data_IF_770962237413
#
_entry.id   IF_770962237413
#
_cell.length_a   1.000
_cell.length_b   1.000
_cell.length_c   1.000
_cell.angle_alpha   90.00
_cell.angle_beta   90.00
_cell.angle_gamma   90.00
#
_symmetry.space_group_name_H-M   'P 1'
#
loop_
_entity.id
_entity.type
_entity.pdbx_description
1 polymer ?
#
# COMPACT_ATOMS: atom_id res chain seq x y z
N UNK A 1 -30.55 -8.92 5.10
CA UNK A 1 -29.67 -7.90 5.45
C UNK A 1 -28.34 -7.30 4.82
N UNK A 2 -28.15 -6.21 4.42
CA UNK A 2 -27.08 -5.98 3.61
C UNK A 2 -25.95 -5.64 4.71
N UNK A 3 -24.84 -6.06 4.50
CA UNK A 3 -23.55 -6.05 5.58
C UNK A 3 -22.98 -4.42 5.24
N UNK A 4 -23.07 -3.62 5.59
CA UNK A 4 -21.76 -2.47 5.82
C UNK A 4 -20.74 -2.74 5.86
N UNK A 5 -19.97 -2.87 4.73
CA UNK A 5 -18.63 -3.09 4.60
C UNK A 5 -18.12 -1.54 4.49
N UNK A 6 -16.58 -1.58 5.05
CA UNK A 6 -15.98 -0.02 5.53
C UNK A 6 -15.34 -0.11 4.49
N UNK A 7 -15.77 -0.80 3.37
CA UNK A 7 -15.18 -0.38 1.53
C UNK A 7 -16.07 -0.36 0.87
N UNK A 8 -15.42 0.18 -0.41
CA UNK A 8 -16.39 0.39 -1.67
C UNK A 8 -15.88 -0.83 -2.75
N UNK A 9 -16.72 -1.72 -3.24
CA UNK A 9 -16.24 -2.21 -4.55
C UNK A 9 -16.92 -2.13 -5.85
N UNK A 10 -15.70 -1.46 -6.73
CA UNK A 10 -16.53 -1.60 -7.93
C UNK A 10 -15.82 -2.33 -9.32
N UNK A 11 -16.69 -3.17 -9.57
CA UNK A 11 -16.60 -4.12 -10.86
C UNK A 11 -15.93 -3.16 -12.43
N UNK A 12 -14.96 -3.42 -13.24
CA UNK A 12 -15.46 -2.65 -14.23
C UNK A 12 -14.33 -3.74 -15.44
N UNK A 13 -15.57 -3.38 -16.30
CA UNK A 13 -14.89 -3.98 -17.77
C UNK A 13 -13.67 -3.74 -18.48
N UNK A 14 -12.55 -4.26 -18.10
CA UNK A 14 -11.27 -3.84 -18.81
C UNK A 14 -11.36 -3.33 -20.40
N UNK A 15 -11.93 -4.57 -20.95
CA UNK A 15 -12.06 -4.22 -22.31
C UNK A 15 -13.01 -3.14 -23.05
N UNK A 16 -13.50 -2.07 -22.10
CA UNK A 16 -14.40 -0.99 -22.04
C UNK A 16 -13.67 0.34 -22.00
N UNK A 17 -12.31 0.05 -20.98
CA UNK A 17 -11.26 1.26 -20.42
C UNK A 17 -10.47 0.74 -20.19
N UNK A 18 -9.32 0.51 -21.68
CA UNK A 18 -8.08 -0.22 -21.80
C UNK A 18 -6.87 0.77 -21.16
N UNK A 19 -7.02 1.99 -21.40
CA UNK A 19 -6.25 2.74 -20.34
C UNK A 19 -6.10 2.21 -18.64
N UNK A 20 -6.99 1.64 -18.03
CA UNK A 20 -7.12 1.20 -16.87
C UNK A 20 -6.08 -0.04 -16.67
N UNK A 21 -6.33 -0.61 -17.45
CA UNK A 21 -4.57 -1.61 -17.61
C UNK A 21 -3.60 -1.03 -17.63
N UNK A 22 -3.01 0.04 -18.81
CA UNK A 22 -2.11 0.38 -18.79
C UNK A 22 -1.60 1.02 -17.26
N UNK A 23 -2.38 1.98 -16.89
CA UNK A 23 -2.02 2.69 -15.55
C UNK A 23 -2.12 1.92 -14.27
N UNK A 24 -2.43 0.79 -13.95
CA UNK A 24 -2.64 -0.23 -12.91
C UNK A 24 -1.47 -1.44 -13.52
N UNK A 25 -0.70 -1.17 -15.31
CA UNK A 25 0.26 -2.29 -15.39
C UNK A 25 -0.35 -3.26 -15.32
N UNK A 26 -1.83 -3.51 -15.09
CA UNK A 26 -2.16 -5.16 -15.48
C UNK A 26 -1.95 -5.73 -16.77
N UNK A 27 -0.98 -6.77 -16.97
CA UNK A 27 -0.63 -7.99 -17.96
C UNK A 27 -1.89 -8.95 -17.57
N UNK A 28 -2.51 -8.89 -16.78
CA UNK A 28 -3.23 -10.40 -16.59
C UNK A 28 -4.88 -9.83 -16.41
N UNK A 29 -5.47 -10.61 -16.45
CA UNK A 29 -6.94 -10.83 -15.84
C UNK A 29 -7.59 -12.04 -15.67
N UNK A 30 -8.68 -11.68 -15.15
CA UNK A 30 -9.39 -10.93 -13.79
C UNK A 30 -8.43 -10.06 -13.26
N UNK A 31 -8.17 -9.32 -12.06
CA UNK A 31 -8.15 -8.42 -11.06
C UNK A 31 -8.14 -7.74 -10.65
N UNK A 32 -7.92 -7.63 -9.48
CA UNK A 32 -8.31 -6.76 -8.06
C UNK A 32 -7.05 -5.76 -7.85
N UNK A 33 -7.96 -4.44 -7.84
CA UNK A 33 -6.95 -3.03 -7.63
C UNK A 33 -7.51 -2.19 -5.88
N UNK A 34 -6.49 -2.96 -4.85
CA UNK A 34 -6.94 -1.33 -3.76
C UNK A 34 -6.27 -0.54 -3.96
N UNK A 35 -6.93 0.58 -4.24
CA UNK A 35 -6.21 1.96 -4.19
C UNK A 35 -6.22 2.69 -3.16
N UNK A 36 -6.75 2.66 -1.71
CA UNK A 36 -6.79 3.12 -0.89
C UNK A 36 -7.08 2.42 0.75
N UNK A 37 -6.31 2.46 1.55
CA UNK A 37 -5.23 3.83 1.41
C UNK A 37 -4.19 3.09 0.59
N UNK A 38 -3.33 4.06 0.34
CA UNK A 38 -2.10 4.00 0.36
C UNK A 38 -0.79 2.82 1.37
N UNK A 39 -0.07 2.51 0.88
CA UNK A 39 0.22 1.71 -0.98
C UNK A 39 -0.69 1.22 -1.08
N UNK A 40 -0.96 1.49 -3.38
CA UNK A 40 -2.07 0.99 -3.28
C UNK A 40 -1.45 -0.62 -4.12
N UNK A 41 -2.11 -1.77 -3.59
CA UNK A 41 -2.06 -2.84 -3.62
C UNK A 41 -3.07 -3.97 -4.92
N UNK A 42 -2.19 -4.60 -5.78
CA UNK A 42 -2.90 -5.67 -6.87
C UNK A 42 -3.01 -7.08 -6.42
N UNK A 43 -3.28 -8.00 -7.07
CA UNK A 43 -3.83 -9.06 -7.04
C UNK A 43 -4.24 -9.24 -8.29
N UNK A 44 -3.96 -10.66 -8.78
CA UNK A 44 -4.97 -10.57 -10.30
C UNK A 44 -4.34 -12.13 -10.52
N UNK A 45 -5.20 -13.04 -11.20
CA UNK A 45 -4.87 -14.51 -12.21
C UNK A 45 -6.14 -15.24 -11.35
N UNK A 46 -5.90 -16.00 -11.57
CA UNK A 46 -6.84 -17.52 -11.18
C UNK A 46 -7.11 -17.83 -9.77
N UNK A 47 -6.01 -17.26 -8.67
CA UNK A 47 -6.00 -17.64 -7.20
C UNK A 47 -6.43 -16.69 -6.98
N UNK A 48 -6.82 -15.75 -7.84
CA UNK A 48 -7.56 -14.36 -7.20
C UNK A 48 -8.63 -14.22 -5.70
N UNK A 49 -9.07 -15.35 -5.52
CA UNK A 49 -10.07 -15.52 -4.31
C UNK A 49 -9.40 -15.66 -3.09
N UNK A 50 -8.32 -16.58 -3.30
CA UNK A 50 -7.41 -16.90 -2.27
C UNK A 50 -6.69 -16.29 -1.55
N UNK A 51 -5.73 -15.19 -2.61
CA UNK A 51 -5.51 -14.00 -2.72
C UNK A 51 -5.89 -12.55 -1.40
N UNK A 52 -7.14 -13.05 -1.73
CA UNK A 52 -8.27 -11.84 -1.26
C UNK A 52 -8.36 -12.54 -0.21
N UNK A 53 -8.72 -13.73 0.30
CA UNK A 53 -9.11 -14.39 1.71
C UNK A 53 -7.96 -14.00 2.81
N UNK A 54 -7.05 -14.03 2.24
CA UNK A 54 -5.57 -13.81 2.96
C UNK A 54 -5.50 -12.43 3.37
N UNK A 55 -5.70 -11.73 2.27
CA UNK A 55 -5.21 -9.79 2.20
C UNK A 55 -6.42 -9.51 2.34
N UNK A 56 -7.50 -9.79 2.64
CA UNK A 56 -8.78 -8.82 2.89
C UNK A 56 -8.89 -8.12 4.87
N UNK A 57 -8.57 -9.16 5.34
CA UNK A 57 -8.64 -9.24 7.05
C UNK A 57 -7.68 -8.18 7.36
N UNK A 58 -6.53 -8.06 6.70
CA UNK A 58 -5.27 -6.96 6.90
C UNK A 58 -5.36 -5.47 6.41
N UNK A 59 -6.16 -5.39 5.19
CA UNK A 59 -6.58 -4.34 4.44
C UNK A 59 -7.68 -3.62 5.23
N UNK A 60 -8.37 -4.22 5.95
CA UNK A 60 -9.32 -3.92 6.92
C UNK A 60 -8.92 -3.68 8.19
N UNK A 61 -8.16 -4.04 8.77
CA UNK A 61 -7.51 -3.66 9.92
C UNK A 61 -6.78 -2.68 9.74
N UNK A 62 -5.53 -2.64 8.82
CA UNK A 62 -4.85 -0.96 8.56
C UNK A 62 -5.86 0.16 8.55
N UNK A 63 -6.86 0.20 7.99
CA UNK A 63 -7.63 1.24 7.94
C UNK A 63 -8.05 2.02 9.23
N UNK A 64 -7.97 1.08 10.57
CA UNK A 64 -8.20 1.72 11.64
C UNK A 64 -6.77 2.28 12.34
N UNK A 65 -6.01 1.51 11.66
CA UNK A 65 -4.36 1.98 12.64
C UNK A 65 -4.00 3.56 11.75
N UNK A 66 -4.05 4.31 11.55
CA UNK A 66 -2.92 5.15 11.35
C UNK A 66 -2.33 5.99 13.11
N UNK A 67 -0.97 6.00 12.41
CA UNK A 67 0.06 6.59 13.79
C UNK A 67 0.65 5.52 14.59
N UNK A 68 1.67 4.89 14.43
CA UNK A 68 3.11 5.50 14.86
C UNK A 68 4.08 5.13 14.37
N UNK A 69 4.66 6.63 13.81
CA UNK A 69 5.97 7.40 13.52
C UNK A 69 6.92 8.16 14.80
N UNK A 70 8.05 7.54 15.30
CA UNK A 70 9.01 7.83 16.16
C UNK A 70 9.94 7.15 16.38
N UNK A 71 10.60 6.39 15.62
CA UNK A 71 12.29 7.23 15.69
C UNK A 71 13.27 6.53 16.80
N UNK A 72 14.61 6.05 16.38
CA UNK A 72 16.17 6.73 16.85
C UNK A 72 17.03 6.16 15.89
N UNK A 73 17.34 7.82 15.09
CA UNK A 73 18.52 7.37 15.13
C UNK A 73 19.71 8.58 15.48
N UNK A 74 20.50 6.77 16.05
CA UNK A 74 22.10 7.74 17.11
C UNK A 74 22.78 6.54 16.89
N UNK A 75 23.84 6.62 15.87
CA UNK A 75 25.63 5.87 16.63
C UNK A 75 26.13 5.96 15.24
N UNK A 76 26.39 7.42 15.19
CA UNK A 76 28.13 6.72 14.60
C UNK A 76 29.20 8.20 14.78
N UNK A 77 29.81 8.59 15.96
CA UNK A 77 31.16 8.69 15.87
C UNK A 77 31.96 10.17 15.54
N UNK A 78 31.80 11.05 17.07
CA UNK A 78 32.70 12.41 16.85
C UNK A 78 33.85 11.55 17.21
N UNK A 79 34.79 12.08 16.80
CA UNK A 79 36.26 11.53 16.56
C UNK A 79 37.42 12.50 15.74
N UNK A 80 37.85 13.25 16.43
CA UNK A 80 38.68 14.33 15.54
C UNK A 80 38.44 15.84 15.28
N UNK A 81 39.08 16.79 15.22
CA UNK A 81 40.01 16.78 15.62
C UNK A 81 40.22 18.60 15.78
N UNK A 82 40.62 19.71 16.88
CA UNK A 82 41.72 20.61 16.55
C UNK A 82 41.72 21.99 16.26
N UNK A 83 41.83 22.82 17.27
CA UNK A 83 42.95 24.27 17.35
C UNK A 83 41.81 25.58 17.17
N UNK A 84 42.37 26.48 18.11
CA UNK A 84 41.92 27.64 18.76
C UNK A 84 42.25 29.09 18.08
N UNK A 85 42.36 29.90 18.16
CA UNK A 85 41.44 31.23 19.07
C UNK A 85 41.30 32.42 17.96
N UNK A 86 40.29 33.15 18.42
CA UNK A 86 40.94 34.68 19.22
C UNK A 86 39.81 35.70 19.55
N UNK A 87 39.69 36.35 20.84
CA UNK A 87 39.28 37.60 21.05
C UNK A 87 40.13 38.76 21.33
#
# INVERSE_FOLDING_TARGET
>A
MKREYAFDLKIIDIAKKPYLAEEYKLIVTPALVRISPLPKQIIAGANLVEQLKKLLPKWLATSHSSYSSQSLTKNSKESGSELNPIS
#
